data_IF_044064992141
#
_entry.id   IF_044064992141
#
_cell.length_a   1.000
_cell.length_b   1.000
_cell.length_c   1.000
_cell.angle_alpha   90.00
_cell.angle_beta   90.00
_cell.angle_gamma   90.00
#
_symmetry.space_group_name_H-M   'P 1'
#
loop_
_entity.id
_entity.type
_entity.pdbx_description
1 polymer ?
#
# COMPACT_ATOMS: atom_id res chain seq x y z
N UNK A 1 -18.49 1.24 -34.08
CA UNK A 1 -18.21 1.86 -33.22
C UNK A 1 -17.41 0.61 -32.13
N UNK A 2 -16.41 0.66 -32.11
CA UNK A 2 -15.50 0.14 -31.18
C UNK A 2 -15.50 0.63 -29.61
N UNK A 3 -16.61 0.54 -28.76
CA UNK A 3 -16.65 0.68 -27.19
C UNK A 3 -14.71 1.03 -27.00
N UNK A 4 -14.22 1.43 -26.30
CA UNK A 4 -12.78 1.59 -26.32
C UNK A 4 -13.33 0.99 -24.63
N UNK A 5 -13.06 -0.49 -24.19
CA UNK A 5 -12.74 -0.99 -22.81
C UNK A 5 -11.85 0.03 -22.16
N UNK A 6 -12.63 1.13 -21.19
CA UNK A 6 -12.01 1.74 -20.12
C UNK A 6 -10.95 0.57 -19.16
N UNK A 7 -9.92 1.18 -19.36
CA UNK A 7 -8.82 0.15 -18.11
C UNK A 7 -9.54 0.68 -16.71
N UNK A 8 -9.66 -0.31 -16.16
CA UNK A 8 -9.75 0.24 -14.73
C UNK A 8 -8.94 0.75 -13.69
N UNK A 9 -9.22 1.72 -13.08
CA UNK A 9 -7.80 2.33 -12.49
C UNK A 9 -8.31 1.83 -10.55
N UNK A 10 -7.14 1.49 -10.15
CA UNK A 10 -7.29 0.91 -8.77
C UNK A 10 -6.49 2.03 -8.03
N UNK A 11 -6.60 2.67 -6.73
CA UNK A 11 -5.92 3.69 -5.84
C UNK A 11 -5.05 2.84 -4.78
N UNK A 12 -3.87 3.35 -4.54
CA UNK A 12 -3.59 2.52 -3.96
C UNK A 12 -2.71 3.66 -3.11
N UNK A 13 -3.06 4.01 -1.49
CA UNK A 13 -2.92 4.65 -0.58
C UNK A 13 -1.26 3.89 0.34
N UNK A 14 0.29 4.51 0.29
CA UNK A 14 1.25 4.76 1.02
C UNK A 14 0.60 5.48 2.91
N UNK A 15 0.86 4.20 3.57
CA UNK A 15 0.91 4.96 5.02
C UNK A 15 1.69 4.41 6.23
N UNK A 16 2.00 5.52 6.94
CA UNK A 16 3.30 5.02 7.90
C UNK A 16 3.72 5.86 8.63
N UNK A 17 4.19 5.84 9.55
CA UNK A 17 5.12 6.91 10.28
C UNK A 17 5.78 7.71 9.19
N UNK A 18 6.49 8.94 9.54
CA UNK A 18 7.51 10.08 8.73
C UNK A 18 9.09 8.73 8.84
N UNK A 19 9.92 8.98 7.82
CA UNK A 19 11.23 8.10 7.18
C UNK A 19 11.09 7.29 7.66
N UNK A 20 9.78 5.97 8.02
CA UNK A 20 10.07 4.75 7.11
C UNK A 20 10.05 4.25 5.84
N UNK A 21 10.46 5.33 4.90
CA UNK A 21 10.83 5.24 3.23
C UNK A 21 9.84 5.21 2.46
N UNK A 22 8.64 5.08 2.77
CA UNK A 22 7.03 5.81 1.84
C UNK A 22 7.52 6.26 0.37
N UNK A 23 8.07 7.46 0.19
CA UNK A 23 8.75 8.02 -0.81
C UNK A 23 9.85 7.71 -1.81
N UNK A 24 10.77 6.56 -0.86
CA UNK A 24 11.60 5.61 -1.87
C UNK A 24 11.23 4.50 -2.18
N UNK A 25 9.98 4.05 -1.70
CA UNK A 25 9.33 2.88 -1.84
C UNK A 25 8.73 3.28 -3.26
N UNK A 26 7.61 4.12 -3.05
CA UNK A 26 6.94 5.06 -4.04
C UNK A 26 7.70 5.12 -5.14
N UNK A 27 9.14 5.90 -5.66
CA UNK A 27 9.79 5.96 -6.91
C UNK A 27 10.15 4.70 -6.87
N UNK A 28 10.89 3.74 -6.17
CA UNK A 28 11.24 2.37 -6.22
C UNK A 28 10.37 2.01 -7.46
N UNK A 29 8.68 1.72 -6.84
CA UNK A 29 8.30 1.24 -8.16
C UNK A 29 7.71 1.72 -9.01
N UNK A 30 7.27 3.34 -9.09
CA UNK A 30 7.27 3.85 -10.42
C UNK A 30 8.33 4.01 -11.09
N UNK A 31 9.42 4.62 -10.69
CA UNK A 31 10.70 4.82 -11.77
C UNK A 31 11.97 3.84 -11.12
N UNK A 32 11.57 3.12 -10.95
CA UNK A 32 13.00 1.95 -10.52
C UNK A 32 14.18 2.68 -10.01
N UNK A 33 13.94 4.06 -9.12
CA UNK A 33 14.82 4.56 -9.31
C UNK A 33 15.25 4.87 -7.22
N UNK A 34 16.19 4.79 -6.81
CA UNK A 34 16.50 5.21 -5.25
C UNK A 34 17.23 6.77 -5.07
N UNK A 35 16.85 7.14 -3.83
CA UNK A 35 17.29 8.37 -3.72
C UNK A 35 17.26 8.77 -2.24
N UNK A 36 18.26 9.16 -1.77
CA UNK A 36 18.37 9.13 0.08
C UNK A 36 17.69 10.37 -0.04
N UNK A 37 16.31 10.44 0.50
CA UNK A 37 15.56 11.36 0.51
C UNK A 37 15.39 11.50 2.20
N UNK A 38 16.05 12.82 2.64
CA UNK A 38 16.65 13.31 3.93
C UNK A 38 15.20 14.20 4.59
N UNK A 39 14.31 14.84 3.57
CA UNK A 39 13.24 15.57 4.10
C UNK A 39 11.94 14.92 3.43
N UNK A 40 11.22 15.62 4.46
CA UNK A 40 9.80 15.32 4.73
C UNK A 40 9.08 15.46 3.30
N UNK A 41 8.15 14.99 3.01
CA UNK A 41 7.20 14.84 1.88
C UNK A 41 6.24 16.41 2.86
N UNK A 42 6.54 17.12 1.52
CA UNK A 42 5.43 18.27 1.52
C UNK A 42 4.29 17.67 0.91
N UNK A 43 2.92 17.26 1.70
CA UNK A 43 1.53 17.60 0.71
C UNK A 43 1.31 15.62 0.19
N UNK A 44 0.92 15.83 -0.85
CA UNK A 44 0.71 14.55 -1.01
C UNK A 44 0.85 14.48 -3.23
N UNK A 45 1.50 13.17 -3.18
CA UNK A 45 1.50 13.09 -4.77
C UNK A 45 1.31 11.59 -4.99
N UNK A 46 0.87 11.70 -6.64
CA UNK A 46 0.35 10.37 -7.10
C UNK A 46 0.73 10.26 -8.43
N UNK A 47 1.13 8.71 -9.18
CA UNK A 47 1.66 8.42 -10.33
C UNK A 47 0.56 7.21 -10.60
N UNK A 48 0.38 7.64 -11.91
CA UNK A 48 -0.34 6.34 -12.40
C UNK A 48 0.75 5.85 -13.68
N UNK A 49 0.66 4.27 -13.07
CA UNK A 49 1.35 3.33 -13.53
C UNK A 49 0.56 1.96 -14.43
N UNK A 50 0.60 1.57 -15.37
CA UNK A 50 0.09 0.63 -16.23
C UNK A 50 0.42 -0.68 -15.84
N UNK A 51 0.02 -1.84 -15.35
CA UNK A 51 0.47 -2.81 -14.88
C UNK A 51 -0.28 -4.16 -15.93
N UNK A 52 0.41 -5.13 -16.46
CA UNK A 52 -0.03 -6.06 -17.34
C UNK A 52 -0.08 -7.06 -16.57
N UNK A 53 -1.11 -8.09 -16.38
CA UNK A 53 -1.50 -8.82 -15.29
C UNK A 53 -1.21 -10.20 -16.16
N UNK A 54 -1.12 -11.19 -15.11
CA UNK A 54 -0.61 -12.73 -15.41
C UNK A 54 -1.58 -13.32 -16.80
N UNK A 55 -2.77 -13.31 -16.70
CA UNK A 55 -3.96 -13.26 -17.65
C UNK A 55 -3.93 -12.32 -18.87
N UNK A 56 -2.49 -11.72 -19.06
CA UNK A 56 -2.65 -10.27 -20.11
C UNK A 56 -3.61 -9.42 -20.24
N UNK A 57 -4.32 -8.92 -19.38
CA UNK A 57 -4.84 -7.95 -19.26
C UNK A 57 -4.56 -6.67 -18.35
N UNK A 58 -4.58 -5.48 -18.72
CA UNK A 58 -4.17 -4.36 -18.47
C UNK A 58 -4.94 -3.86 -17.47
N UNK A 59 -4.47 -3.15 -16.31
CA UNK A 59 -5.15 -2.05 -15.05
C UNK A 59 -4.21 -1.07 -15.02
N UNK A 60 -4.62 0.02 -14.71
CA UNK A 60 -3.89 1.62 -14.17
C UNK A 60 -3.88 1.39 -12.70
N UNK A 61 -3.04 1.51 -12.27
CA UNK A 61 -2.50 1.66 -10.93
C UNK A 61 -2.39 3.23 -10.44
N UNK A 62 -2.68 3.48 -9.60
CA UNK A 62 -3.00 5.22 -9.15
C UNK A 62 -2.44 4.90 -7.62
N UNK A 63 -1.25 4.98 -7.84
CA UNK A 63 -0.57 4.93 -6.32
C UNK A 63 0.00 6.42 -5.83
N UNK A 64 -0.62 6.54 -4.28
CA UNK A 64 -0.32 7.58 -3.61
C UNK A 64 0.66 7.82 -2.92
N UNK A 65 1.51 8.91 -2.43
CA UNK A 65 2.70 8.63 -1.77
C UNK A 65 2.08 9.86 -0.59
N UNK A 66 2.07 9.84 0.72
CA UNK A 66 1.32 10.80 1.64
C UNK A 66 2.59 11.28 2.90
N UNK A 67 2.78 12.53 2.98
CA UNK A 67 3.55 12.85 4.02
C UNK A 67 3.13 11.81 5.23
N UNK A 68 4.47 11.17 5.78
CA UNK A 68 4.25 10.66 7.32
C UNK A 68 3.91 11.57 8.35
N UNK A 69 3.37 12.76 8.02
CA UNK A 69 3.16 13.70 9.72
C UNK A 69 2.02 12.87 9.94
N UNK A 70 1.32 12.69 11.01
CA UNK A 70 0.57 12.88 12.10
C UNK A 70 -0.46 14.27 11.49
N UNK A 71 0.03 15.16 11.14
CA UNK A 71 -0.68 16.39 11.54
C UNK A 71 -1.50 16.83 10.28
N UNK A 72 -1.28 15.75 9.06
CA UNK A 72 -2.03 16.10 7.88
C UNK A 72 -3.52 15.26 8.12
N UNK A 73 -3.88 14.61 9.04
CA UNK A 73 -5.11 13.91 9.52
C UNK A 73 -6.29 14.22 8.89
N UNK A 74 -6.80 15.40 8.28
CA UNK A 74 -7.62 16.01 8.15
C UNK A 74 -7.19 15.82 6.46
N UNK A 75 -6.62 16.06 5.74
CA UNK A 75 -6.22 15.66 4.23
C UNK A 75 -6.58 14.10 3.83
N UNK A 76 -5.84 13.58 4.70
CA UNK A 76 -6.21 11.72 4.68
C UNK A 76 -7.17 11.36 4.42
N UNK A 77 -8.46 11.75 5.22
CA UNK A 77 -9.54 10.99 5.36
C UNK A 77 -10.39 11.07 4.22
N UNK A 78 -10.18 11.79 3.57
CA UNK A 78 -10.93 11.91 2.54
C UNK A 78 -10.07 10.91 0.97
N UNK A 79 -8.94 10.57 0.82
CA UNK A 79 -8.30 9.98 -0.03
C UNK A 79 -8.65 8.32 0.72
N UNK A 80 -8.47 7.81 1.86
CA UNK A 80 -8.91 6.82 2.27
C UNK A 80 -10.45 6.30 1.91
N UNK A 81 -11.63 7.67 1.98
CA UNK A 81 -12.72 6.67 1.28
C UNK A 81 -12.56 6.05 -0.36
N UNK A 82 -11.80 6.85 -0.81
CA UNK A 82 -11.44 6.61 -2.30
C UNK A 82 -10.61 5.16 -2.61
N UNK A 83 -9.85 5.42 -1.50
CA UNK A 83 -8.73 3.63 -1.48
C UNK A 83 -9.35 2.48 -1.85
N UNK A 84 -8.59 1.81 -2.77
CA UNK A 84 -9.13 0.49 -3.40
C UNK A 84 -8.10 -0.29 -2.64
N UNK A 85 -6.95 -0.11 -1.93
CA UNK A 85 -6.01 -0.83 -1.31
C UNK A 85 -4.93 0.06 -0.65
N UNK A 86 -4.36 -0.21 0.76
CA UNK A 86 -3.55 0.68 1.35
C UNK A 86 -2.10 -0.76 1.81
N UNK A 87 -0.97 0.18 1.66
CA UNK A 87 0.32 -0.76 2.24
C UNK A 87 0.49 0.50 3.15
N UNK A 88 0.63 -0.35 4.45
CA UNK A 88 0.99 0.35 5.60
C UNK A 88 2.42 0.10 5.77
N UNK A 89 3.54 0.99 5.71
CA UNK A 89 4.85 0.47 6.01
C UNK A 89 5.39 0.72 7.19
N UNK A 90 6.39 0.27 7.84
CA UNK A 90 7.23 0.47 9.36
C UNK A 90 8.50 0.05 8.59
N UNK A 91 9.50 0.51 9.51
CA UNK A 91 10.91 0.79 9.61
C UNK A 91 11.36 -0.53 10.11
N UNK A 92 12.39 -1.57 10.04
CA UNK A 92 12.88 -2.75 10.56
C UNK A 92 13.78 -2.03 11.68
N UNK A 93 14.27 -1.13 11.34
CA UNK A 93 15.74 -0.92 11.95
C UNK A 93 15.06 -0.08 13.05
N UNK A 94 14.02 0.99 13.03
CA UNK A 94 13.21 1.63 14.12
C UNK A 94 11.94 1.07 14.82
N UNK A 95 11.78 0.42 16.47
CA UNK A 95 10.95 -0.14 16.91
C UNK A 95 10.10 0.45 17.02
N UNK A 96 9.85 1.96 17.57
CA UNK A 96 8.72 2.51 17.52
C UNK A 96 7.99 2.82 16.43
N UNK A 97 7.78 2.56 14.95
CA UNK A 97 7.55 2.32 13.91
C UNK A 97 6.47 1.46 13.82
N UNK A 98 7.32 0.17 14.25
CA UNK A 98 6.57 -0.98 14.38
C UNK A 98 5.65 -0.86 16.06
N UNK A 99 6.03 -0.29 16.84
CA UNK A 99 5.03 -0.20 17.67
C UNK A 99 3.55 0.51 17.21
N UNK A 100 3.13 1.92 16.55
CA UNK A 100 2.58 1.96 16.05
C UNK A 100 1.48 1.50 14.80
N UNK A 101 1.87 0.50 14.62
CA UNK A 101 1.32 0.14 13.49
C UNK A 101 -0.48 -0.16 14.01
N UNK A 102 -0.07 -0.80 15.13
CA UNK A 102 -2.06 -1.06 15.60
C UNK A 102 -3.02 -0.01 15.75
N UNK A 103 -2.30 1.36 16.37
CA UNK A 103 -2.76 2.84 15.68
C UNK A 103 -3.17 2.94 14.16
N UNK A 104 -2.55 2.71 13.21
CA UNK A 104 -2.66 2.70 12.09
C UNK A 104 -3.45 1.87 11.74
N UNK A 105 -3.76 0.82 11.83
CA UNK A 105 -4.54 -0.27 11.81
C UNK A 105 -6.08 0.17 12.25
N UNK A 106 -5.93 0.48 13.45
CA UNK A 106 -7.49 1.26 14.05
C UNK A 106 -7.75 2.40 13.26
N UNK A 107 -7.26 3.20 12.78
CA UNK A 107 -7.73 4.34 12.38
C UNK A 107 -7.69 4.08 10.57
N UNK A 108 -6.95 3.39 9.95
CA UNK A 108 -7.53 3.02 8.60
C UNK A 108 -8.88 2.03 8.70
N UNK A 109 -9.18 0.88 9.55
CA UNK A 109 -10.32 0.91 9.95
C UNK A 109 -12.24 1.17 10.37
N UNK A 110 -11.51 2.48 10.85
CA UNK A 110 -12.91 3.41 11.44
C UNK A 110 -12.69 4.81 9.86
N UNK A 111 -12.01 4.46 8.75
CA UNK A 111 -12.25 5.55 8.07
C UNK A 111 -12.34 4.54 6.14
N UNK A 112 -12.15 3.51 6.34
CA UNK A 112 -12.15 2.71 5.22
C UNK A 112 -13.42 1.39 5.14
N UNK A 113 -14.24 1.58 4.02
CA UNK A 113 -14.50 0.01 3.81
C UNK A 113 -14.18 -1.47 4.35
N UNK A 114 -14.54 -2.21 4.35
CA UNK A 114 -14.49 -3.77 4.56
C UNK A 114 -13.61 -3.98 3.69
N UNK A 115 -14.00 -3.65 2.25
CA UNK A 115 -13.51 -4.12 1.00
C UNK A 115 -11.69 -3.47 0.98
N UNK A 116 -11.16 -2.79 1.26
CA UNK A 116 -10.15 -2.17 1.00
C UNK A 116 -8.84 -3.16 1.66
N UNK A 117 -8.03 -3.29 0.85
CA UNK A 117 -6.86 -4.73 0.85
C UNK A 117 -6.23 -3.94 1.19
N UNK A 118 -5.59 -4.09 3.13
CA UNK A 118 -4.33 -3.82 4.09
C UNK A 118 -3.56 -4.74 3.88
N UNK A 119 -2.20 -4.10 3.54
CA UNK A 119 -1.06 -4.99 3.58
C UNK A 119 -0.11 -4.27 4.57
N UNK A 120 0.69 -5.38 5.47
CA UNK A 120 1.90 -4.75 6.65
C UNK A 120 3.28 -4.85 5.93
N UNK A 121 4.01 -3.72 5.55
CA UNK A 121 5.10 -4.09 4.96
C UNK A 121 6.31 -3.40 5.85
N UNK A 122 6.78 -4.54 6.35
CA UNK A 122 8.63 -3.41 6.63
C UNK A 122 9.89 -3.58 5.83
N UNK A 123 9.89 -2.44 5.67
CA UNK A 123 11.05 -1.69 4.77
C UNK A 123 12.74 -1.72 5.32
N UNK A 124 13.13 -1.51 4.12
CA UNK A 124 15.18 -1.47 4.49
C UNK A 124 15.46 -2.80 5.54
N UNK A 125 15.23 -3.86 5.07
CA UNK A 125 15.88 -5.48 4.98
C UNK A 125 17.32 -5.26 5.10
N UNK A 126 17.64 -4.08 4.18
CA UNK A 126 18.73 -4.06 3.79
C UNK A 126 20.06 -4.02 4.46
N UNK A 127 19.51 -2.83 5.75
CA UNK A 127 20.16 -2.79 6.99
C UNK A 127 19.48 -3.41 8.51
N UNK A 128 20.38 -4.59 8.09
CA UNK A 128 20.25 -5.48 9.12
C UNK A 128 20.60 -5.83 10.29
N UNK A 129 22.15 -5.18 10.17
CA UNK A 129 22.65 -4.21 11.42
C UNK A 129 22.32 -3.76 12.54
N UNK A 130 21.41 -3.17 11.69
CA UNK A 130 20.58 -2.44 12.65
C UNK A 130 19.04 -2.50 12.81
N UNK A 131 18.49 -3.81 12.35
CA UNK A 131 17.14 -4.70 12.51
C UNK A 131 16.83 -4.40 14.14
N UNK A 132 16.16 -4.10 14.16
CA UNK A 132 15.15 -4.05 15.53
C UNK A 132 13.75 -4.53 15.95
N UNK A 133 13.27 -5.07 14.57
CA UNK A 133 11.84 -5.84 14.18
C UNK A 133 12.65 -7.00 13.42
N UNK A 134 12.25 -8.30 14.25
CA UNK A 134 12.47 -9.45 13.34
C UNK A 134 11.34 -9.98 12.45
N UNK A 135 10.98 -10.74 11.70
CA UNK A 135 10.44 -10.95 10.60
C UNK A 135 9.20 -11.57 11.06
N UNK A 136 9.48 -12.75 12.12
CA UNK A 136 8.57 -13.40 12.96
C UNK A 136 7.24 -12.52 13.80
N UNK A 137 8.26 -11.12 14.64
CA UNK A 137 7.30 -10.11 14.71
C UNK A 137 6.42 -9.37 14.53
N UNK A 138 6.89 -8.95 13.18
CA UNK A 138 6.15 -8.82 11.85
C UNK A 138 4.72 -9.51 11.48
N UNK A 139 5.48 -10.91 11.14
CA UNK A 139 4.08 -11.91 10.75
C UNK A 139 3.22 -11.47 11.62
N UNK A 140 3.59 -11.84 13.00
CA UNK A 140 2.80 -11.94 14.49
C UNK A 140 1.78 -10.44 14.34
N UNK A 141 2.17 -9.29 14.32
CA UNK A 141 1.23 -8.16 14.50
C UNK A 141 0.59 -8.69 13.01
N UNK A 142 0.72 -8.47 11.69
CA UNK A 142 -0.14 -8.22 10.43
C UNK A 142 -1.32 -9.66 11.16
N UNK A 143 -0.68 -10.50 11.65
CA UNK A 143 -1.61 -11.54 12.07
C UNK A 143 -2.18 -11.59 12.97
N UNK A 144 -1.98 -10.77 13.71
CA UNK A 144 -3.13 -10.06 14.74
C UNK A 144 -4.24 -9.34 14.48
N UNK A 145 -3.29 -8.28 13.39
CA UNK A 145 -4.20 -6.79 12.81
C UNK A 145 -5.32 -8.11 11.60
N UNK A 146 -5.07 -9.47 11.48
CA UNK A 146 -5.66 -9.75 10.28
C UNK A 146 -5.87 -9.55 8.79
N UNK A 147 -4.05 -8.72 8.35
CA UNK A 147 -3.67 -8.55 7.01
C UNK A 147 -2.37 -9.47 7.07
N UNK A 148 -1.82 -9.32 5.29
CA UNK A 148 -1.16 -9.94 5.31
C UNK A 148 0.41 -8.97 5.60
N UNK A 149 1.35 -9.92 5.70
CA UNK A 149 2.54 -9.14 5.95
C UNK A 149 4.06 -9.58 4.64
N UNK A 150 4.86 -8.45 4.35
CA UNK A 150 5.89 -8.09 3.44
C UNK A 150 6.83 -8.28 4.29
N UNK A 151 8.27 -8.21 3.45
CA UNK A 151 9.37 -7.17 3.64
C UNK A 151 10.34 -7.09 2.43
N UNK A 152 10.31 -5.68 2.58
CA UNK A 152 11.26 -5.58 1.52
C UNK A 152 12.36 -3.92 1.32
N UNK A 153 13.02 -4.07 0.52
CA UNK A 153 14.40 -2.79 0.61
C UNK A 153 14.01 -1.80 -0.83
N UNK A 154 13.39 -0.58 -0.34
CA UNK A 154 12.96 0.30 -0.92
C UNK A 154 14.19 0.70 -1.80
N UNK A 155 15.52 0.88 -1.24
CA UNK A 155 17.15 0.78 -1.52
C UNK A 155 17.72 -0.14 -2.39
N UNK A 156 17.46 -1.28 -2.53
CA UNK A 156 17.98 -2.46 -3.29
C UNK A 156 16.67 -2.60 -4.34
N UNK A 157 15.35 -2.46 -4.27
CA UNK A 157 14.31 -3.61 -4.90
C UNK A 157 14.08 -4.54 -4.57
N UNK A 158 14.60 -5.49 -3.58
CA UNK A 158 14.74 -6.46 -3.00
C UNK A 158 12.69 -6.50 -2.68
N UNK A 159 11.50 -7.54 -3.41
CA UNK A 159 10.38 -7.84 -2.71
C UNK A 159 9.45 -6.58 -3.36
N UNK A 160 9.70 -5.56 -4.02
CA UNK A 160 9.09 -4.11 -4.19
C UNK A 160 7.83 -4.94 -5.30
N UNK A 161 8.23 -5.64 -6.27
CA UNK A 161 7.04 -5.82 -7.42
C UNK A 161 6.42 -7.12 -6.79
N UNK A 162 6.93 -8.54 -6.42
CA UNK A 162 5.77 -9.34 -5.36
C UNK A 162 5.02 -8.45 -4.29
N UNK A 163 5.20 -7.54 -3.71
CA UNK A 163 4.25 -6.98 -2.91
C UNK A 163 3.06 -6.32 -3.63
N UNK A 164 3.80 -5.66 -4.75
CA UNK A 164 2.62 -4.80 -5.94
C UNK A 164 1.75 -5.76 -6.50
N UNK A 165 2.07 -7.24 -7.05
CA UNK A 165 2.05 -8.14 -7.65
C UNK A 165 0.62 -9.02 -7.12
N UNK A 166 0.75 -9.39 -5.74
CA UNK A 166 -0.17 -9.88 -4.77
C UNK A 166 -1.37 -9.13 -4.11
N UNK A 167 -0.59 -7.55 -4.40
CA UNK A 167 -2.32 -6.72 -3.32
C UNK A 167 -2.89 -6.24 -4.55
N UNK A 168 -2.45 -6.25 -5.95
CA UNK A 168 -3.36 -6.10 -7.16
C UNK A 168 -4.22 -6.85 -7.12
N UNK A 169 -3.93 -8.37 -7.20
CA UNK A 169 -4.85 -9.47 -7.53
C UNK A 169 -5.60 -9.51 -6.36
N UNK A 170 -5.73 -9.07 -5.36
CA UNK A 170 -6.43 -9.24 -4.17
C UNK A 170 -6.89 -8.14 -4.41
N UNK A 171 -7.13 -7.00 -4.81
CA UNK A 171 -7.65 -5.87 -4.98
C UNK A 171 -8.81 -6.47 -5.81
N UNK A 172 -8.51 -6.60 -6.94
CA UNK A 172 -8.78 -7.18 -8.40
C UNK A 172 -9.92 -7.88 -7.64
N UNK A 173 -9.73 -9.03 -7.03
CA UNK A 173 -10.98 -10.27 -6.62
C UNK A 173 -11.81 -9.40 -6.03
N UNK A 174 -11.51 -8.23 -5.03
CA UNK A 174 -12.54 -8.12 -3.70
C UNK A 174 -13.40 -6.90 -4.58
N UNK A 175 -12.75 -6.63 -5.73
CA UNK A 175 -13.80 -5.38 -6.48
C UNK A 175 -14.77 -6.41 -8.09
N UNK A 176 -14.14 -7.10 -8.12
CA UNK A 176 -15.03 -8.16 -8.94
C UNK A 176 -16.15 -9.33 -8.32
N UNK A 177 -15.80 -9.54 -6.86
CA UNK A 177 -17.08 -10.35 -5.88
C UNK A 177 -17.80 -9.31 -5.60
N UNK A 178 -18.05 -7.40 -5.68
CA UNK A 178 -18.92 -7.13 -5.19
C UNK A 178 -19.67 -6.86 -6.33
N UNK A 179 -19.19 -6.57 -7.21
CA UNK A 179 -20.12 -6.37 -8.60
C UNK A 179 -20.73 -7.27 -8.95
N UNK A 180 -20.18 -8.57 -9.24
CA UNK A 180 -21.20 -9.62 -9.52
C UNK A 180 -22.42 -9.73 -8.44
N UNK A 181 -22.26 -9.60 -7.10
CA UNK A 181 -23.01 -9.46 -6.24
C UNK A 181 -24.27 -8.17 -6.13
N UNK A 182 -23.66 -7.14 -6.96
CA UNK A 182 -24.39 -6.04 -7.35
C UNK A 182 -25.47 -6.90 -8.10
N UNK A 183 -25.08 -7.02 -9.53
CA UNK A 183 -25.55 -7.30 -10.65
C UNK A 183 -26.97 -8.69 -10.70
N UNK A 184 -26.38 -9.45 -9.84
CA UNK A 184 -27.78 -10.55 -8.66
C UNK A 184 -28.98 -9.94 -8.35
N UNK A 185 -28.26 -8.66 -7.55
CA UNK A 185 -29.69 -7.91 -6.86
C UNK A 185 -30.52 -6.95 -7.39
N UNK A 186 -30.07 -6.88 -8.25
CA UNK A 186 -30.52 -5.62 -9.26
C UNK A 186 -31.37 -6.37 -10.39
N UNK A 187 -31.24 -7.89 -10.73
CA UNK A 187 -31.53 -8.67 -11.87
C UNK A 187 -32.65 -9.98 -10.78
N UNK A 188 -33.02 -10.01 -9.63
CA UNK A 188 -33.50 -10.84 -9.19
C UNK A 188 -35.36 -9.76 -8.26
#
# INVERSE_FOLDING_TARGET
>A
MTTEKKEPLYKILLLGDSSVGKTCFFMRYIENTFQEIHMSTIGLESKIKTVELDDGRTVKIQLWDTAGQERFHTITKNYYKTAHAIILIFDVTEKATYQNVKNWVEQIREEVSSKVVTVLVGNKIDDEENRKVTKEEGEAMAKECGISYFECSAKTGENIDPIFNDLIKKTIENYKFVNSKIYIIFNS
#
